data_IF_449370872491
#
_entry.id   IF_449370872491
#
_cell.length_a   1.000
_cell.length_b   1.000
_cell.length_c   1.000
_cell.angle_alpha   90.00
_cell.angle_beta   90.00
_cell.angle_gamma   90.00
#
_symmetry.space_group_name_H-M   'P 1'
#
loop_
_entity.id
_entity.type
_entity.pdbx_description
1 polymer ?
#
# COMPACT_ATOMS: atom_id res chain seq x y z
N UNK A 1 32.68 2.59 34.78
CA UNK A 1 32.24 1.96 32.96
C UNK A 1 30.80 2.54 33.21
N UNK A 2 30.90 3.89 32.01
CA UNK A 2 29.15 4.60 31.68
C UNK A 2 28.80 3.39 31.13
N UNK A 3 27.28 3.59 32.12
CA UNK A 3 26.24 2.81 31.30
C UNK A 3 25.70 3.25 30.03
N UNK A 4 25.98 2.01 29.07
CA UNK A 4 25.27 2.73 27.58
C UNK A 4 23.33 3.26 28.15
N UNK A 5 23.44 4.45 27.72
CA UNK A 5 21.81 5.30 27.87
C UNK A 5 21.07 3.87 27.10
N UNK A 6 20.00 3.37 27.97
CA UNK A 6 19.02 2.89 27.56
C UNK A 6 17.69 3.36 27.52
N UNK A 7 17.09 3.58 25.97
CA UNK A 7 15.97 3.94 25.70
C UNK A 7 15.20 3.19 26.18
N UNK A 8 13.83 3.92 27.20
CA UNK A 8 12.55 2.72 26.79
C UNK A 8 12.13 2.81 25.58
N UNK A 9 11.38 1.34 25.86
CA UNK A 9 10.95 0.35 24.41
C UNK A 9 9.69 1.49 24.03
N UNK A 10 8.88 2.46 24.46
CA UNK A 10 8.00 3.48 24.03
C UNK A 10 8.77 4.57 23.48
N UNK A 11 10.04 4.83 23.70
CA UNK A 11 10.80 6.10 22.94
C UNK A 11 10.98 5.54 21.87
N UNK A 12 11.55 4.28 21.95
CA UNK A 12 12.01 3.43 20.35
C UNK A 12 10.55 3.52 19.70
N UNK A 13 10.03 2.62 19.96
CA UNK A 13 8.73 2.93 19.43
C UNK A 13 8.27 4.01 18.42
N UNK A 14 8.31 5.65 19.44
CA UNK A 14 7.89 6.80 18.79
C UNK A 14 8.74 6.74 17.42
N UNK A 15 10.05 7.05 17.59
CA UNK A 15 11.76 6.82 16.57
C UNK A 15 10.87 6.58 15.74
N UNK A 16 10.76 5.33 15.74
CA UNK A 16 10.04 4.13 14.54
C UNK A 16 8.74 4.77 13.79
N UNK A 17 7.81 5.01 14.38
CA UNK A 17 6.53 5.88 14.41
C UNK A 17 7.15 7.51 13.44
N UNK A 18 7.34 8.00 13.93
CA UNK A 18 8.25 8.65 12.80
C UNK A 18 9.02 8.80 11.68
N UNK A 19 9.50 7.83 11.39
CA UNK A 19 9.98 7.05 10.44
C UNK A 19 8.75 6.55 9.33
N UNK A 20 7.39 6.04 9.69
CA UNK A 20 6.19 6.07 9.15
C UNK A 20 6.26 6.33 7.41
N UNK A 21 6.96 7.21 6.94
CA UNK A 21 6.90 7.53 5.82
C UNK A 21 8.18 7.61 5.27
N UNK A 22 9.39 6.88 5.94
CA UNK A 22 10.81 6.77 5.20
C UNK A 22 10.85 5.05 4.95
N UNK A 23 10.68 4.59 3.95
CA UNK A 23 10.49 3.30 3.62
C UNK A 23 11.68 2.56 3.98
N UNK A 24 12.87 3.33 3.60
CA UNK A 24 14.27 2.58 3.80
C UNK A 24 14.97 2.90 4.89
N UNK A 25 14.55 3.88 5.87
CA UNK A 25 14.34 3.55 7.23
C UNK A 25 13.93 2.64 7.89
N UNK A 26 12.59 2.58 7.79
CA UNK A 26 11.61 1.33 8.38
C UNK A 26 12.95 0.22 8.05
N UNK A 27 13.11 -0.41 6.59
CA UNK A 27 13.95 -1.76 5.98
C UNK A 27 14.89 -1.71 7.13
N UNK A 28 16.03 -0.45 7.49
CA UNK A 28 17.34 -0.78 8.32
C UNK A 28 17.14 -1.27 9.43
N UNK A 29 16.33 -0.36 9.82
CA UNK A 29 15.26 -0.60 11.10
C UNK A 29 15.04 -2.07 11.57
N UNK A 30 14.02 -2.83 10.59
CA UNK A 30 13.70 -3.91 10.40
C UNK A 30 14.98 -4.80 10.48
N UNK A 31 16.23 -4.57 9.70
CA UNK A 31 17.28 -5.24 9.51
C UNK A 31 18.17 -5.67 10.52
N UNK A 32 18.24 -4.68 11.36
CA UNK A 32 19.32 -3.99 12.81
C UNK A 32 18.96 -5.17 13.52
N UNK A 33 17.76 -5.58 14.59
CA UNK A 33 17.63 -6.37 15.00
C UNK A 33 16.17 -7.09 15.30
N UNK A 34 16.03 -8.43 15.86
CA UNK A 34 14.84 -8.89 16.31
C UNK A 34 13.81 -8.25 16.83
N UNK A 35 14.11 -6.66 18.30
CA UNK A 35 13.04 -6.41 18.36
C UNK A 35 11.90 -5.58 17.84
N UNK A 36 12.67 -4.59 16.88
CA UNK A 36 12.97 -4.05 16.05
C UNK A 36 11.60 -4.09 14.63
N UNK A 37 11.69 -5.77 14.23
CA UNK A 37 11.14 -6.05 13.08
C UNK A 37 10.05 -6.32 13.69
N UNK A 38 9.37 -6.76 14.21
CA UNK A 38 7.81 -6.49 13.97
C UNK A 38 6.85 -5.11 13.95
N UNK A 39 7.71 -4.47 14.84
CA UNK A 39 7.10 -2.51 14.39
C UNK A 39 7.35 -1.83 13.51
N UNK A 40 8.53 -2.41 12.93
CA UNK A 40 9.21 -1.63 11.47
C UNK A 40 8.12 -2.04 10.32
N UNK A 41 8.30 -3.68 10.11
CA UNK A 41 7.48 -4.23 9.11
C UNK A 41 5.84 -3.92 9.21
N UNK A 42 4.87 -4.08 10.10
CA UNK A 42 4.06 -3.18 10.53
C UNK A 42 3.63 -1.61 10.03
N UNK A 43 4.37 -0.96 9.98
CA UNK A 43 4.54 0.67 9.19
C UNK A 43 5.19 0.54 7.58
N UNK A 44 6.07 -0.53 7.40
CA UNK A 44 5.89 -0.82 6.08
C UNK A 44 5.00 -1.23 5.91
N UNK A 45 4.16 -1.98 5.97
CA UNK A 45 2.43 -2.71 5.04
C UNK A 45 1.55 -1.94 5.58
N UNK A 46 1.87 -0.70 6.28
CA UNK A 46 0.59 0.14 6.47
C UNK A 46 -0.26 0.98 5.02
N UNK A 47 0.81 1.73 4.51
CA UNK A 47 0.57 1.82 3.08
C UNK A 47 1.61 1.31 1.73
N UNK A 48 1.29 0.92 1.76
CA UNK A 48 1.97 -0.07 0.11
C UNK A 48 1.77 0.61 -1.21
N UNK A 49 2.30 0.73 -1.93
CA UNK A 49 2.01 1.52 -3.26
C UNK A 49 3.19 0.76 -4.40
N UNK A 50 2.02 0.10 -4.98
CA UNK A 50 2.82 -1.16 -6.26
C UNK A 50 2.84 -0.04 -7.77
N UNK A 51 4.04 -0.30 -8.23
CA UNK A 51 4.40 0.60 -9.48
C UNK A 51 4.48 -0.79 -10.77
N UNK A 52 4.30 -1.80 -10.36
CA UNK A 52 4.13 -3.30 -11.36
C UNK A 52 3.38 -4.21 -10.69
N UNK A 53 2.72 -4.89 -11.66
CA UNK A 53 2.36 -6.15 -11.30
C UNK A 53 2.94 -7.22 -10.68
N UNK A 54 3.92 -7.51 -11.25
CA UNK A 54 4.40 -8.82 -10.21
C UNK A 54 4.51 -7.95 -8.90
N UNK A 55 4.53 -7.27 -8.05
CA UNK A 55 5.18 -6.88 -6.73
C UNK A 55 3.46 -6.74 -5.88
N UNK A 56 2.76 -6.61 -7.12
CA UNK A 56 0.64 -7.23 -6.33
C UNK A 56 0.99 -8.59 -6.13
N UNK A 57 1.54 -8.81 -7.14
CA UNK A 57 1.12 -10.36 -6.64
C UNK A 57 2.07 -11.26 -5.80
N UNK A 58 3.52 -10.92 -5.39
CA UNK A 58 4.32 -10.98 -4.60
C UNK A 58 3.92 -10.41 -3.08
N UNK A 59 3.01 -9.14 -2.84
CA UNK A 59 2.36 -8.87 -2.17
C UNK A 59 0.90 -10.00 -1.92
N UNK A 60 0.59 -10.17 -2.57
CA UNK A 60 -0.62 -11.10 -2.25
C UNK A 60 0.12 -12.15 -1.57
N UNK A 61 1.51 -12.93 -2.22
CA UNK A 61 1.68 -14.29 -1.89
C UNK A 61 2.20 -14.08 -0.17
N UNK A 62 3.20 -13.02 -0.27
CA UNK A 62 3.12 -12.23 1.64
C UNK A 62 2.17 -12.64 2.02
N UNK A 63 1.11 -11.66 2.01
CA UNK A 63 -0.52 -11.82 2.87
C UNK A 63 -0.78 -13.20 3.06
N UNK A 64 -0.59 -13.88 1.89
CA UNK A 64 -1.02 -15.68 2.43
C UNK A 64 0.02 -16.14 2.99
N UNK A 65 1.08 -15.68 3.32
CA UNK A 65 2.16 -16.66 3.86
C UNK A 65 1.99 -15.92 5.53
N UNK A 66 1.79 -14.93 5.64
CA UNK A 66 1.79 -14.12 6.82
C UNK A 66 0.71 -13.34 6.98
N UNK A 67 -0.36 -13.92 7.05
CA UNK A 67 -1.72 -13.28 7.78
C UNK A 67 -1.94 -12.31 8.52
N UNK A 68 -1.15 -12.62 9.45
CA UNK A 68 -1.45 -11.52 10.96
C UNK A 68 -0.75 -9.85 10.23
N UNK A 69 -0.79 -9.84 9.09
CA UNK A 69 -0.27 -8.46 8.10
C UNK A 69 -1.19 -7.68 8.09
N UNK A 70 -2.39 -8.66 7.57
CA UNK A 70 -3.74 -8.24 6.50
C UNK A 70 -4.52 -6.86 7.63
N UNK A 71 -4.29 -7.03 8.86
CA UNK A 71 -4.93 -5.69 9.49
C UNK A 71 -4.51 -4.71 9.46
N UNK A 72 -2.92 -5.01 9.25
CA UNK A 72 -2.38 -3.72 9.68
C UNK A 72 -2.22 -2.35 8.12
N UNK A 73 -2.58 -3.69 6.93
CA UNK A 73 -2.72 -2.46 5.75
C UNK A 73 -3.66 -1.89 5.48
N UNK A 74 -3.73 -0.16 6.02
CA UNK A 74 -4.74 0.63 5.57
C UNK A 74 -5.18 1.62 4.21
N UNK A 75 -3.64 1.62 3.78
CA UNK A 75 -3.65 1.85 2.41
C UNK A 75 -2.72 1.37 1.06
N UNK A 76 -3.41 0.83 0.18
CA UNK A 76 -2.83 0.63 -1.09
C UNK A 76 -2.94 1.53 -1.93
N UNK A 77 -1.72 1.63 -2.62
CA UNK A 77 -1.84 2.53 -4.08
C UNK A 77 -1.35 1.81 -5.32
N UNK A 78 -1.35 2.26 -6.45
CA UNK A 78 -1.32 1.38 -7.45
C UNK A 78 -1.49 2.12 -8.75
N UNK A 79 -0.29 1.78 -10.06
CA UNK A 79 0.23 1.80 -11.08
C UNK A 79 -0.64 1.35 -12.32
N UNK A 80 -0.62 1.40 -13.06
CA UNK A 80 -0.82 0.46 -14.33
C UNK A 80 0.08 -1.03 -13.71
N UNK A 81 -0.91 -1.71 -13.77
CA UNK A 81 -2.36 -2.25 -14.26
C UNK A 81 -3.03 -2.01 -12.56
N UNK A 82 -4.32 -0.95 -12.92
CA UNK A 82 -4.88 -0.79 -11.84
C UNK A 82 -5.83 -2.06 -11.28
N UNK A 83 -6.42 -2.25 -12.68
CA UNK A 83 -7.05 -3.71 -12.47
C UNK A 83 -6.99 -4.49 -11.34
N UNK A 84 -5.46 -4.49 -11.33
CA UNK A 84 -5.40 -5.80 -10.37
C UNK A 84 -5.39 -5.47 -8.95
N UNK A 85 -6.19 -4.76 -8.23
CA UNK A 85 -6.26 -4.18 -6.89
C UNK A 85 -7.09 -4.99 -6.33
N UNK A 86 -8.05 -5.55 -7.01
CA UNK A 86 -9.77 -6.61 -6.15
C UNK A 86 -8.84 -7.84 -5.77
N UNK A 87 -7.58 -8.48 -6.31
CA UNK A 87 -6.74 -9.52 -5.90
C UNK A 87 -5.99 -9.13 -3.71
N UNK A 88 -6.18 -7.84 -3.84
CA UNK A 88 -5.60 -7.49 -2.38
C UNK A 88 -7.06 -7.07 -1.93
N UNK A 89 -7.93 -6.22 -2.16
CA UNK A 89 -8.98 -6.00 -1.38
C UNK A 89 -9.71 -7.23 -0.42
N UNK A 90 -10.00 -7.94 -1.29
CA UNK A 90 -10.13 -9.46 -0.66
C UNK A 90 -9.92 -9.97 0.50
N UNK A 91 -8.11 -10.03 0.27
CA UNK A 91 -7.64 -9.89 1.58
C UNK A 91 -7.55 -8.92 2.59
N UNK A 92 -8.02 -7.87 2.47
CA UNK A 92 -7.31 -6.64 3.41
C UNK A 92 -8.54 -6.00 3.91
N UNK A 93 -8.92 -6.08 5.25
CA UNK A 93 -10.11 -6.02 5.64
C UNK A 93 -10.36 -4.47 6.17
N UNK A 94 -8.67 -3.66 6.33
CA UNK A 94 -9.07 -2.69 6.68
C UNK A 94 -8.66 -1.83 5.68
N UNK A 95 -8.50 -1.57 4.30
CA UNK A 95 -7.82 -0.65 3.75
C UNK A 95 -9.15 0.03 3.68
N UNK A 96 -8.68 1.51 4.13
CA UNK A 96 -9.90 3.06 3.74
C UNK A 96 -8.90 3.28 3.35
N UNK A 97 -8.20 3.32 2.41
CA UNK A 97 -7.16 4.18 1.65
C UNK A 97 -7.04 3.52 0.06
N UNK A 98 -7.78 4.19 -0.88
CA UNK A 98 -7.06 3.39 -2.17
C UNK A 98 -7.02 4.88 -2.82
N UNK A 99 -5.33 4.53 -3.72
CA UNK A 99 -4.72 5.45 -4.46
C UNK A 99 -4.88 4.54 -5.85
N UNK A 100 -5.40 4.65 -7.00
CA UNK A 100 -4.83 4.80 -8.40
C UNK A 100 -4.15 5.89 -9.21
N UNK A 101 -3.13 5.42 -9.53
CA UNK A 101 -1.88 6.40 -9.84
C UNK A 101 -1.62 5.70 -11.81
N UNK A 102 -1.44 7.01 -12.69
CA UNK A 102 -0.48 6.45 -13.49
C UNK A 102 1.13 7.67 -13.23
N UNK A 103 1.58 5.76 -13.01
CA UNK A 103 3.43 6.03 -13.07
C UNK A 103 3.54 6.39 -14.78
N UNK A 104 3.44 6.01 -15.14
CA UNK A 104 4.02 6.51 -16.50
C UNK A 104 4.90 7.59 -16.69
N UNK A 105 4.71 8.24 -15.97
CA UNK A 105 6.04 9.51 -16.15
C UNK A 105 7.30 9.16 -16.36
N UNK A 106 7.55 8.22 -17.80
CA UNK A 106 8.40 8.18 -18.28
C UNK A 106 8.95 9.91 -19.29
N UNK A 107 10.21 10.62 -18.96
CA UNK A 107 9.93 11.92 -19.43
C UNK A 107 10.26 11.41 -20.77
N UNK A 108 9.01 12.58 -21.48
CA UNK A 108 8.90 12.25 -23.07
C UNK A 108 7.81 11.34 -23.60
N UNK A 109 7.08 10.23 -23.11
CA UNK A 109 6.01 9.33 -22.79
C UNK A 109 4.48 10.38 -22.89
N UNK A 110 3.50 10.17 -24.22
CA UNK A 110 2.18 10.64 -23.77
C UNK A 110 1.83 10.32 -22.51
N UNK A 111 0.74 10.85 -21.73
CA UNK A 111 0.67 10.42 -20.39
C UNK A 111 -0.13 9.12 -21.15
N UNK A 112 -0.11 8.04 -20.32
CA UNK A 112 -0.77 6.98 -20.48
C UNK A 112 -2.53 6.67 -19.58
N UNK A 113 -3.75 7.19 -20.54
CA UNK A 113 -4.88 7.14 -20.07
C UNK A 113 -5.30 5.68 -19.75
N UNK A 114 -5.14 5.30 -18.41
CA UNK A 114 -6.06 4.51 -17.89
C UNK A 114 -7.27 4.20 -18.06
N UNK A 115 -8.07 3.56 -19.11
CA UNK A 115 -9.08 3.00 -18.78
C UNK A 115 -9.75 2.04 -17.85
N UNK A 116 -10.52 1.72 -16.83
CA UNK A 116 -11.00 1.47 -15.69
C UNK A 116 -11.93 0.60 -16.48
N UNK A 117 -11.88 -0.77 -16.67
CA UNK A 117 -13.53 -1.38 -17.19
C UNK A 117 -14.76 -1.38 -16.21
N UNK A 118 -15.99 -1.15 -16.59
CA UNK A 118 -17.20 -1.12 -15.84
C UNK A 118 -17.34 -2.17 -14.79
N UNK A 119 -17.04 -3.53 -15.39
CA UNK A 119 -16.80 -4.80 -14.85
C UNK A 119 -15.79 -4.90 -13.36
N UNK A 120 -14.62 -3.97 -13.87
CA UNK A 120 -13.61 -3.95 -12.17
C UNK A 120 -13.50 -3.10 -11.38
N UNK A 121 -14.45 -1.86 -12.06
CA UNK A 121 -15.26 -0.57 -11.33
C UNK A 121 -16.47 -1.54 -10.36
N UNK A 122 -17.10 -2.15 -10.71
CA UNK A 122 -18.50 -2.70 -10.14
C UNK A 122 -17.70 -3.90 -9.13
N UNK A 123 -15.94 -4.51 -8.85
CA UNK A 123 -15.47 -5.45 -7.87
C UNK A 123 -15.16 -4.44 -7.04
N UNK A 124 -14.74 -3.37 -7.32
CA UNK A 124 -14.33 -2.31 -6.48
C UNK A 124 -15.20 -2.10 -5.37
N UNK A 125 -16.34 -1.67 -6.39
CA UNK A 125 -17.81 -1.75 -5.49
C UNK A 125 -18.30 -2.46 -4.19
N UNK A 126 -18.19 -3.51 -4.91
CA UNK A 126 -18.47 -4.85 -4.39
C UNK A 126 -17.66 -5.20 -2.87
N UNK A 127 -16.35 -4.81 -3.07
CA UNK A 127 -15.03 -5.63 -2.15
C UNK A 127 -14.32 -4.52 -1.43
N UNK A 128 -15.01 -2.98 -1.96
CA UNK A 128 -14.00 -2.21 -1.38
C UNK A 128 -15.31 -0.88 -0.61
N UNK A 129 -15.83 -2.24 0.53
CA UNK A 129 -16.42 -1.24 1.62
C UNK A 129 -16.67 -0.66 2.11
N UNK A 130 -15.09 -0.29 2.64
CA UNK A 130 -14.22 0.09 3.78
C UNK A 130 -13.69 1.16 3.47
N UNK A 131 -13.23 1.11 2.49
CA UNK A 131 -12.98 2.73 1.55
C UNK A 131 -13.44 3.75 2.04
N UNK A 132 -13.06 4.44 2.67
CA UNK A 132 -13.08 6.05 3.04
C UNK A 132 -12.86 7.18 1.77
N UNK A 133 -11.50 6.60 1.71
CA UNK A 133 -10.71 7.57 0.69
C UNK A 133 -10.01 7.19 -0.77
N UNK A 134 -10.69 7.66 -1.93
CA UNK A 134 -10.15 7.07 -3.10
C UNK A 134 -9.79 8.30 -4.08
N UNK A 135 -8.67 7.53 -4.27
CA UNK A 135 -7.63 9.13 -4.85
C UNK A 135 -7.59 8.48 -6.80
N UNK A 136 -8.08 9.19 -7.53
CA UNK A 136 -7.96 8.62 -8.79
C UNK A 136 -7.42 9.67 -9.48
N UNK A 137 -6.14 9.57 -10.10
CA UNK A 137 -5.60 10.71 -11.12
C UNK A 137 -4.90 9.96 -12.15
N UNK A 138 -5.44 11.19 -13.24
CA UNK A 138 -5.26 10.54 -14.56
C UNK A 138 -6.21 9.48 -15.40
N UNK A 139 -7.27 8.90 -15.08
CA UNK A 139 -8.11 8.03 -15.61
C UNK A 139 -8.70 8.74 -16.57
N UNK A 140 -9.41 7.58 -17.48
CA UNK A 140 -10.37 8.44 -18.82
C UNK A 140 -11.22 7.18 -18.40
N UNK A 141 -12.67 7.79 -18.53
CA UNK A 141 -14.08 7.02 -18.59
C UNK A 141 -14.65 7.10 -20.00
N UNK A 142 -15.09 6.34 -20.98
CA UNK A 142 -15.53 6.81 -22.18
C UNK A 142 -16.92 7.35 -22.04
N UNK A 143 -17.29 7.45 -21.19
CA UNK A 143 -18.45 8.49 -20.63
C UNK A 143 -19.03 8.09 -18.94
N UNK A 144 -19.63 9.30 -18.30
CA UNK A 144 -19.75 9.31 -17.50
C UNK A 144 -20.29 8.17 -16.50
N UNK A 145 -21.01 7.18 -17.43
CA UNK A 145 -22.20 6.24 -16.93
C UNK A 145 -21.00 5.05 -16.60
N UNK A 146 -19.66 5.14 -17.09
CA UNK A 146 -18.78 4.17 -16.97
C UNK A 146 -18.53 4.30 -15.48
N UNK A 147 -17.93 5.80 -14.78
CA UNK A 147 -17.92 5.72 -13.57
C UNK A 147 -18.82 5.97 -12.32
N UNK A 148 -20.18 6.30 -12.84
CA UNK A 148 -21.00 6.19 -12.04
C UNK A 148 -21.82 4.72 -11.52
#
# INVERSE_FOLDING_TARGET
MSASPHLPWEVIERIIGHSGDYWRTLRSLSLTCKQLRPYSLCLMVADVTFSRSEKIFAFRDFLCTQPQFRPFVRSIGMGDPTYLAFHLLYLLPNVTRMTMLDYSIRRGSPPRVCSLPRSVLACYRTMGTRIETLILVRLSFPNPQEFC
#
